data_IF_999996659172
#
_entry.id   IF_999996659172
#
_cell.length_a   1.000
_cell.length_b   1.000
_cell.length_c   1.000
_cell.angle_alpha   90.00
_cell.angle_beta   90.00
_cell.angle_gamma   90.00
#
_symmetry.space_group_name_H-M   'P 1'
#
loop_
_entity.id
_entity.type
_entity.pdbx_description
1 polymer ?
#
# COMPACT_ATOMS: atom_id res chain seq x y z
N UNK A 1 -10.46 3.25 -21.89
CA UNK A 1 -9.22 3.51 -22.07
C UNK A 1 -8.92 4.77 -22.62
N UNK A 2 -7.71 5.28 -21.91
CA UNK A 2 -6.95 6.70 -22.50
C UNK A 2 -6.86 6.85 -23.49
N UNK A 3 -7.04 7.22 -24.62
CA UNK A 3 -7.33 7.05 -26.11
C UNK A 3 -5.76 7.67 -26.34
N UNK A 4 -5.52 9.23 -25.43
CA UNK A 4 -4.63 10.01 -25.67
C UNK A 4 -3.54 10.79 -25.44
N UNK A 5 -2.48 10.89 -25.44
CA UNK A 5 -1.19 11.16 -24.89
C UNK A 5 -1.31 12.52 -23.77
N UNK A 6 -2.43 12.89 -23.89
CA UNK A 6 -2.53 13.99 -22.94
C UNK A 6 -3.83 14.11 -21.90
N UNK A 7 -4.45 12.51 -21.68
CA UNK A 7 -4.99 12.20 -20.72
C UNK A 7 -5.04 12.25 -19.22
N UNK A 8 -5.66 12.09 -18.71
CA UNK A 8 -4.66 12.72 -17.21
C UNK A 8 -4.75 11.16 -16.64
N UNK A 9 -5.04 10.49 -16.83
CA UNK A 9 -4.73 9.07 -16.05
C UNK A 9 -3.57 7.88 -17.27
N UNK A 10 -2.82 7.77 -16.94
CA UNK A 10 -2.29 7.05 -17.98
C UNK A 10 -2.39 5.86 -16.89
N UNK A 11 -2.65 4.56 -17.93
CA UNK A 11 -2.86 3.20 -17.02
C UNK A 11 -1.28 2.48 -17.07
N UNK A 12 -0.32 2.98 -15.47
CA UNK A 12 0.85 2.65 -15.36
C UNK A 12 0.71 1.09 -14.23
N UNK A 13 1.46 0.05 -14.02
CA UNK A 13 1.46 -0.43 -12.82
C UNK A 13 1.56 -0.02 -11.44
N UNK A 14 0.16 0.20 -11.36
CA UNK A 14 0.27 1.24 -10.11
C UNK A 14 -0.11 -0.68 -8.63
N UNK A 15 0.09 -0.15 -7.42
CA UNK A 15 -0.33 -1.32 -6.71
C UNK A 15 -1.61 -1.52 -6.35
N UNK A 16 -2.20 -2.84 -6.31
CA UNK A 16 -3.71 -2.89 -6.20
C UNK A 16 -3.54 -3.37 -4.47
N UNK A 17 -4.97 -3.19 -4.57
CA UNK A 17 -5.67 -3.87 -3.11
C UNK A 17 -5.47 -5.06 -2.66
N UNK A 18 -5.77 -5.99 -4.28
CA UNK A 18 -5.57 -7.29 -3.91
C UNK A 18 -4.13 -8.01 -3.66
N UNK A 19 -3.10 -6.92 -3.99
CA UNK A 19 -1.82 -7.56 -3.52
C UNK A 19 -1.35 -7.37 -2.02
N UNK A 20 -1.90 -6.91 -1.55
CA UNK A 20 -1.78 -6.24 0.13
C UNK A 20 -2.71 -6.58 1.48
N UNK A 21 -4.03 -7.55 0.23
CA UNK A 21 -5.13 -7.96 1.64
C UNK A 21 -4.56 -8.55 2.33
N UNK A 22 -4.86 -8.88 3.50
CA UNK A 22 -4.16 -9.98 4.79
C UNK A 22 -2.72 -9.46 5.13
N UNK A 23 -2.20 -8.37 4.44
CA UNK A 23 -0.62 -8.70 4.80
C UNK A 23 -0.40 -7.20 6.13
N UNK A 24 0.35 -6.82 6.38
CA UNK A 24 1.20 -6.14 7.57
C UNK A 24 1.67 -4.51 6.37
N UNK A 25 1.74 -4.87 5.51
CA UNK A 25 2.29 -4.13 3.89
C UNK A 25 1.37 -2.82 3.63
N UNK A 26 2.27 -1.70 3.12
CA UNK A 26 1.62 -0.56 2.48
C UNK A 26 2.79 -0.61 1.50
N UNK A 27 1.67 -0.27 0.11
CA UNK A 27 2.72 -0.16 -1.14
C UNK A 27 2.04 1.08 -0.87
N UNK A 28 3.38 2.02 -1.75
CA UNK A 28 3.64 3.57 -2.32
C UNK A 28 3.58 3.19 -4.03
N UNK A 29 2.69 3.95 -4.58
CA UNK A 29 3.06 4.25 -5.77
C UNK A 29 3.31 5.55 -5.91
N UNK A 30 3.60 6.36 -7.36
CA UNK A 30 3.92 7.59 -7.58
C UNK A 30 3.49 7.72 -8.79
N UNK A 31 2.54 8.43 -9.48
CA UNK A 31 2.89 9.15 -10.85
C UNK A 31 3.03 10.92 -10.79
N UNK A 32 4.30 11.15 -11.70
CA UNK A 32 4.50 12.06 -11.63
C UNK A 32 3.76 12.86 -13.21
N UNK A 33 3.52 14.16 -13.28
CA UNK A 33 2.65 14.31 -14.51
C UNK A 33 3.43 16.08 -14.45
N UNK A 34 4.94 15.93 -14.94
CA UNK A 34 5.38 17.10 -15.31
C UNK A 34 4.68 18.55 -16.23
N UNK A 35 3.98 18.16 -16.71
CA UNK A 35 3.04 19.40 -17.98
C UNK A 35 1.76 19.73 -16.96
N UNK A 36 1.50 19.60 -16.02
CA UNK A 36 0.48 19.93 -15.19
C UNK A 36 1.20 20.36 -13.53
N UNK A 37 2.35 19.74 -13.77
CA UNK A 37 3.90 20.01 -12.09
C UNK A 37 2.84 19.44 -11.45
N UNK A 38 2.25 18.68 -11.09
CA UNK A 38 1.79 17.65 -9.94
C UNK A 38 1.86 16.58 -10.06
N UNK A 39 2.37 15.67 -8.64
CA UNK A 39 2.17 14.00 -8.42
C UNK A 39 1.19 13.80 -7.73
N UNK A 40 0.60 12.82 -7.83
CA UNK A 40 -0.17 11.55 -7.58
C UNK A 40 0.38 10.55 -6.98
N UNK A 41 -0.19 10.84 -5.42
CA UNK A 41 0.46 9.58 -4.70
C UNK A 41 -0.62 8.80 -4.02
N UNK A 42 -0.33 7.24 -4.55
CA UNK A 42 -1.31 6.22 -4.06
C UNK A 42 -0.59 5.28 -3.12
N UNK A 43 -1.56 4.97 -2.15
CA UNK A 43 -0.79 4.17 -1.02
C UNK A 43 -1.59 3.18 -1.08
N UNK A 44 -1.64 1.82 -0.38
CA UNK A 44 -2.49 0.51 -0.91
C UNK A 44 -2.25 -0.12 0.52
N UNK A 45 -3.39 -0.46 1.09
CA UNK A 45 -2.95 -1.36 2.28
C UNK A 45 -3.85 -1.74 2.58
N UNK A 46 -4.34 -3.50 3.75
CA UNK A 46 -5.11 -3.94 4.28
C UNK A 46 -5.78 -2.81 5.20
N UNK A 47 -7.14 -2.52 4.77
CA UNK A 47 -7.98 -1.40 6.27
C UNK A 47 -8.18 -2.10 7.58
N UNK A 48 -7.93 -3.28 7.88
CA UNK A 48 -8.24 -3.79 8.90
C UNK A 48 -7.48 -4.29 9.37
N UNK A 49 -6.31 -5.15 8.53
CA UNK A 49 -4.95 -5.11 9.51
C UNK A 49 -3.96 -3.70 9.11
N UNK A 50 -3.11 -3.77 8.41
CA UNK A 50 -2.20 -2.59 8.46
C UNK A 50 -2.76 -1.12 9.00
N UNK A 51 -3.82 -0.77 8.64
CA UNK A 51 -4.70 0.31 8.61
C UNK A 51 -5.69 -0.19 9.72
N UNK A 52 -5.40 -0.79 10.96
CA UNK A 52 -6.37 -1.20 12.12
C UNK A 52 -5.33 -2.15 12.83
N UNK A 53 -5.73 -2.90 13.15
CA UNK A 53 -5.08 -4.28 14.45
C UNK A 53 -3.97 -4.18 14.25
N UNK A 54 -3.33 -4.60 13.45
CA UNK A 54 -1.69 -4.87 13.17
C UNK A 54 -1.33 -3.59 13.65
N UNK A 55 -1.56 -2.66 13.35
CA UNK A 55 -0.69 -1.42 14.00
C UNK A 55 -0.81 -1.38 15.35
N UNK A 56 -2.01 -2.11 15.89
CA UNK A 56 -1.38 -1.87 17.46
C UNK A 56 -0.43 -2.55 17.71
N UNK A 57 -0.73 -4.21 17.10
CA UNK A 57 0.43 -4.69 17.24
C UNK A 57 1.91 -4.19 17.44
N UNK A 58 2.25 -3.27 16.28
CA UNK A 58 3.43 -3.09 16.12
C UNK A 58 3.75 -1.84 17.39
N UNK A 59 2.54 -1.36 17.27
CA UNK A 59 2.97 -0.37 18.42
C UNK A 59 3.43 -1.07 19.59
N UNK A 60 2.53 -2.38 20.19
CA UNK A 60 2.45 -3.57 21.66
C UNK A 60 3.93 -3.73 21.66
N UNK A 61 4.50 -4.38 20.45
CA UNK A 61 5.88 -4.85 19.99
C UNK A 61 7.03 -3.55 20.64
N UNK A 62 6.96 -2.42 20.00
CA UNK A 62 7.76 -1.77 20.14
C UNK A 62 7.91 -1.11 21.75
N UNK A 63 6.78 -1.09 22.67
CA UNK A 63 6.32 -0.67 23.69
C UNK A 63 6.99 -2.10 24.58
N UNK A 64 6.91 -2.91 24.37
CA UNK A 64 7.90 -4.03 24.90
C UNK A 64 9.01 -4.46 24.94
N UNK A 65 10.01 -3.73 24.02
CA UNK A 65 10.91 -4.18 23.13
C UNK A 65 11.20 -5.45 22.46
N UNK A 66 9.93 -5.60 22.10
CA UNK A 66 9.66 -7.11 20.59
C UNK A 66 9.87 -6.32 19.31
N UNK A 67 11.19 -7.48 18.86
CA UNK A 67 10.60 -6.99 17.19
C UNK A 67 9.35 -6.33 16.59
N UNK A 68 9.24 -5.23 15.98
CA UNK A 68 7.75 -4.43 15.29
C UNK A 68 7.65 -5.33 14.91
N UNK A 69 8.12 -6.40 13.88
CA UNK A 69 7.28 -7.41 13.09
C UNK A 69 6.66 -8.42 13.68
N UNK A 70 7.05 -8.86 14.78
CA UNK A 70 6.90 -10.00 15.98
C UNK A 70 5.49 -10.44 15.67
N UNK A 71 5.31 -11.52 15.11
CA UNK A 71 3.66 -11.85 14.52
C UNK A 71 2.94 -11.40 13.30
N UNK A 72 3.80 -10.85 12.72
CA UNK A 72 3.18 -9.58 11.58
C UNK A 72 3.46 -10.14 10.28
N UNK A 73 4.31 -11.18 10.17
CA UNK A 73 5.21 -11.36 8.93
C UNK A 73 3.91 -12.82 8.14
N UNK A 74 3.01 -12.41 7.84
CA UNK A 74 2.10 -13.48 7.08
C UNK A 74 2.18 -12.62 5.37
N UNK A 75 2.62 -13.32 4.78
CA UNK A 75 2.66 -12.97 3.24
C UNK A 75 0.89 -13.29 2.80
N UNK A 76 0.87 -12.46 1.49
CA UNK A 76 -0.74 -11.89 1.08
C UNK A 76 -0.82 -13.38 0.56
N UNK A 77 -2.41 -13.70 0.12
CA UNK A 77 -2.81 -14.64 -0.72
C UNK A 77 -3.03 -14.01 -2.34
N UNK A 78 -2.55 -15.13 -3.33
CA UNK A 78 -2.66 -14.94 -4.49
C UNK A 78 -2.90 -16.22 -5.15
N UNK A 79 -4.17 -16.07 -5.82
CA UNK A 79 -5.50 -15.13 -6.11
C UNK A 79 -5.73 -15.03 -4.82
N UNK A 80 -5.97 -13.53 -4.80
CA UNK A 80 -7.59 -13.25 -3.65
C UNK A 80 -8.86 -13.25 -4.02
#
# INVERSE_FOLDING_TARGET
LPVNQNDAWQYRAYPWVSTVSGTNYCYIGLDVDEKRNRIVVFSVLDSLGKGGAQVGIENMNLMFGLDRTAGLQQTGCHPA
#
